data_IF_752442864098
#
_entry.id   IF_752442864098
#
_cell.length_a   1.000
_cell.length_b   1.000
_cell.length_c   1.000
_cell.angle_alpha   90.00
_cell.angle_beta   90.00
_cell.angle_gamma   90.00
#
_symmetry.space_group_name_H-M   'P 1'
#
loop_
_entity.id
_entity.type
_entity.pdbx_description
1 polymer ?
#
# COMPACT_ATOMS: atom_id res chain seq x y z
N UNK A 1 -2.04 18.45 -8.16
CA UNK A 1 -3.04 16.72 -8.42
C UNK A 1 -3.44 16.75 -6.96
N UNK A 2 -4.22 15.96 -6.90
CA UNK A 2 -4.23 15.32 -5.29
C UNK A 2 -4.86 13.97 -5.87
N UNK A 3 -4.24 12.95 -5.03
CA UNK A 3 -4.59 11.68 -5.32
C UNK A 3 -4.73 11.18 -3.96
N UNK A 4 -5.07 9.80 -4.29
CA UNK A 4 -5.26 8.87 -3.03
C UNK A 4 -4.64 7.51 -3.44
N UNK A 5 -4.12 6.95 -2.98
CA UNK A 5 -2.80 5.73 -2.91
C UNK A 5 -3.84 4.60 -1.81
N UNK A 6 -4.40 3.48 -2.99
CA UNK A 6 -4.95 2.25 -1.37
C UNK A 6 -3.65 1.34 -2.15
N UNK A 7 -3.55 0.63 -0.62
CA UNK A 7 -2.20 -0.66 -0.78
C UNK A 7 -3.58 -1.65 -0.44
N UNK A 8 -3.15 -2.94 -1.01
CA UNK A 8 -3.55 -3.75 -0.66
C UNK A 8 -2.44 -5.22 -0.44
N UNK A 9 -2.90 -5.95 0.17
CA UNK A 9 -1.56 -7.34 0.42
C UNK A 9 -2.70 -8.89 -0.11
N UNK A 10 -3.63 -8.71 -0.32
CA UNK A 10 -4.64 -9.41 -0.97
C UNK A 10 -5.28 -10.16 0.10
N UNK A 11 -5.31 -9.75 1.42
CA UNK A 11 -5.81 -10.43 2.68
C UNK A 11 -7.30 -9.46 3.26
N UNK A 12 -8.32 -9.83 2.97
CA UNK A 12 -9.32 -9.22 3.73
C UNK A 12 -8.80 -8.21 5.21
N UNK A 13 -8.96 -6.89 5.20
CA UNK A 13 -8.82 -6.15 5.99
C UNK A 13 -7.66 -5.96 6.40
N UNK A 14 -6.88 -5.66 5.83
CA UNK A 14 -5.49 -5.00 5.70
C UNK A 14 -6.06 -4.39 4.58
N UNK A 15 -6.24 -3.65 3.93
CA UNK A 15 -6.14 -2.51 3.21
C UNK A 15 -5.98 -1.17 3.89
N UNK A 16 -5.33 -0.54 3.29
CA UNK A 16 -5.00 1.09 3.80
C UNK A 16 -5.18 2.01 2.56
N UNK A 17 -5.67 3.21 2.99
CA UNK A 17 -5.40 4.33 1.63
C UNK A 17 -4.62 5.52 2.32
N UNK A 18 -4.12 6.33 1.81
CA UNK A 18 -3.43 7.65 1.94
C UNK A 18 -3.82 8.67 0.86
N UNK A 19 -3.99 9.80 1.70
CA UNK A 19 -4.36 11.03 0.28
C UNK A 19 -3.01 12.18 0.35
N UNK A 20 -2.49 12.46 -0.68
CA UNK A 20 -1.31 13.36 -1.10
C UNK A 20 -1.56 14.42 -2.16
N UNK A 21 -1.03 15.40 -1.62
CA UNK A 21 -1.06 16.37 -3.12
C UNK A 21 0.63 16.11 -3.92
N UNK A 22 0.50 15.93 -5.22
CA UNK A 22 1.62 15.33 -5.76
C UNK A 22 1.74 16.50 -7.25
N UNK A 23 2.98 16.79 -7.58
CA UNK A 23 3.32 17.71 -9.32
C UNK A 23 2.25 16.55 -10.16
N UNK A 24 2.49 15.32 -10.25
CA UNK A 24 2.05 14.75 -11.35
C UNK A 24 1.96 12.64 -10.69
N UNK A 25 1.52 12.00 -11.73
CA UNK A 25 1.16 10.63 -11.16
C UNK A 25 2.47 10.32 -11.46
N UNK A 26 3.79 10.57 -12.17
CA UNK A 26 4.60 9.41 -11.72
C UNK A 26 5.56 9.78 -10.51
N UNK A 27 5.55 11.09 -9.48
CA UNK A 27 5.50 11.14 -8.26
C UNK A 27 5.12 10.80 -7.56
N UNK A 28 3.42 10.95 -7.57
CA UNK A 28 2.70 9.37 -7.21
C UNK A 28 3.09 8.46 -7.12
N UNK A 29 3.30 7.70 -8.19
CA UNK A 29 3.84 6.03 -8.23
C UNK A 29 5.18 6.45 -7.52
N UNK A 30 5.64 6.99 -7.86
CA UNK A 30 7.09 6.70 -7.06
C UNK A 30 6.85 6.48 -5.49
N UNK A 31 6.23 7.67 -4.98
CA UNK A 31 5.73 7.55 -3.63
C UNK A 31 4.96 6.66 -3.08
N UNK A 32 4.21 5.60 -3.65
CA UNK A 32 3.41 4.53 -3.31
C UNK A 32 4.08 3.42 -3.86
N UNK A 33 5.15 3.70 -4.68
CA UNK A 33 6.51 2.05 -4.58
C UNK A 33 7.55 2.03 -3.64
N UNK A 34 7.52 3.11 -2.95
CA UNK A 34 8.33 3.23 -1.54
C UNK A 34 7.23 2.91 -0.54
N UNK A 35 6.30 3.34 -0.76
CA UNK A 35 5.24 3.25 0.97
C UNK A 35 4.76 1.92 0.69
N UNK A 36 4.45 1.22 -0.09
CA UNK A 36 4.25 0.03 -0.82
C UNK A 36 5.32 -1.17 0.46
N UNK A 37 6.26 -1.23 0.67
CA UNK A 37 7.52 -1.59 1.24
C UNK A 37 6.49 -2.15 2.74
N UNK A 38 6.79 -0.08 2.86
CA UNK A 38 6.31 0.17 4.58
C UNK A 38 5.06 -0.84 5.11
N UNK A 39 4.01 -0.90 3.99
CA UNK A 39 2.88 -1.13 3.77
C UNK A 39 2.77 -2.79 4.35
N UNK A 40 3.63 -3.37 3.43
CA UNK A 40 3.91 -4.79 3.45
C UNK A 40 4.64 -5.29 4.71
N UNK A 41 5.43 -4.47 4.89
CA UNK A 41 6.24 -5.10 5.91
C UNK A 41 4.88 -5.00 7.23
N UNK A 42 4.24 -4.50 7.46
CA UNK A 42 3.39 -3.68 8.82
C UNK A 42 2.44 -5.03 9.19
N UNK A 43 1.95 -5.68 7.86
CA UNK A 43 1.22 -6.54 7.79
C UNK A 43 1.57 -8.09 7.34
N UNK A 44 2.53 -8.03 7.87
CA UNK A 44 3.56 -9.69 7.44
C UNK A 44 2.62 -10.61 8.35
N UNK A 45 2.18 -10.42 9.45
CA UNK A 45 1.43 -11.10 10.54
C UNK A 45 0.32 -11.98 10.04
N UNK A 46 -0.16 -11.58 9.11
CA UNK A 46 -1.38 -11.81 8.34
C UNK A 46 -1.01 -13.06 7.56
N UNK A 47 0.52 -13.27 6.85
CA UNK A 47 0.57 -14.03 5.63
C UNK A 47 1.18 -15.41 7.11
N UNK A 48 1.94 -14.74 7.93
CA UNK A 48 2.51 -15.96 8.36
C UNK A 48 1.91 -16.47 9.88
N UNK A 49 0.88 -16.12 10.29
CA UNK A 49 -0.30 -16.67 11.09
C UNK A 49 -0.19 -16.03 12.80
N UNK A 50 0.74 -14.99 12.49
CA UNK A 50 1.25 -14.12 13.62
C UNK A 50 2.71 -14.99 14.29
N UNK A 51 3.19 -15.61 12.90
CA UNK A 51 4.57 -15.55 13.47
C UNK A 51 5.34 -14.88 13.08
N UNK A 52 6.62 -14.59 13.16
CA UNK A 52 7.85 -13.51 13.21
C UNK A 52 8.62 -13.74 11.99
N UNK A 53 8.39 -14.97 11.01
CA UNK A 53 8.82 -15.08 9.85
C UNK A 53 8.31 -15.98 9.66
N UNK A 54 8.71 -15.93 8.00
CA UNK A 54 7.97 -16.34 6.82
C UNK A 54 8.87 -18.07 6.42
N UNK A 55 8.20 -19.43 6.66
CA UNK A 55 8.46 -20.67 6.68
C UNK A 55 10.16 -20.82 5.79
N UNK A 56 9.94 -20.31 4.41
CA UNK A 56 10.71 -19.89 3.73
C UNK A 56 10.54 -18.58 2.75
N UNK A 57 11.62 -18.49 1.66
CA UNK A 57 11.75 -17.22 1.35
C UNK A 57 11.14 -17.02 0.02
N UNK A 58 10.32 -18.28 -0.44
CA UNK A 58 9.67 -18.63 -1.52
C UNK A 58 8.58 -17.59 -1.12
N UNK A 59 7.61 -17.90 0.18
CA UNK A 59 6.34 -17.74 0.89
C UNK A 59 6.61 -15.98 0.81
N UNK A 60 7.78 -15.45 1.49
CA UNK A 60 7.71 -14.21 1.62
C UNK A 60 7.67 -13.61 0.29
N UNK A 61 8.27 -14.18 -1.10
CA UNK A 61 8.20 -13.53 -2.02
C UNK A 61 6.94 -13.95 -2.83
N UNK A 62 6.01 -14.54 -2.10
CA UNK A 62 4.24 -14.69 -2.47
C UNK A 62 4.08 -13.30 -2.19
N UNK A 63 3.70 -13.41 -0.79
CA UNK A 63 3.68 -12.46 -0.08
C UNK A 63 3.76 -10.86 -0.51
N UNK A 64 5.09 -10.95 -1.11
CA UNK A 64 5.15 -9.11 -1.01
C UNK A 64 4.58 -9.26 -2.67
N UNK A 65 4.76 -10.13 -3.43
CA UNK A 65 4.16 -10.20 -4.77
C UNK A 65 2.82 -9.71 -5.00
N UNK A 66 2.13 -10.34 -4.20
CA UNK A 66 0.67 -9.83 -3.91
C UNK A 66 0.32 -8.67 -3.01
N UNK A 67 1.23 -7.78 -2.72
CA UNK A 67 1.43 -6.41 -1.97
C UNK A 67 1.18 -5.57 -3.60
N UNK A 68 0.05 -4.72 -3.31
CA UNK A 68 -0.40 -4.04 -4.46
C UNK A 68 -0.92 -2.47 -4.30
N UNK A 69 -0.52 -1.53 -4.87
CA UNK A 69 -1.13 -0.22 -4.84
C UNK A 69 -2.25 0.29 -5.74
N UNK A 70 -2.97 0.89 -5.92
CA UNK A 70 -3.70 1.64 -6.90
C UNK A 70 -3.36 3.56 -6.87
N UNK A 71 -3.69 3.73 -7.67
CA UNK A 71 -3.62 5.45 -7.86
C UNK A 71 -4.58 6.38 -8.30
N UNK A 72 -5.69 6.59 -7.03
CA UNK A 72 -6.63 7.14 -7.81
C UNK A 72 -6.59 9.04 -7.55
N UNK A 73 -6.47 9.69 -8.80
CA UNK A 73 -7.24 10.93 -8.75
C UNK A 73 -8.41 11.69 -7.99
N UNK A 74 -8.54 12.64 -7.18
CA UNK A 74 -8.76 12.98 -6.17
C UNK A 74 -9.41 14.12 -6.19
N UNK A 75 -10.50 15.15 -5.60
CA UNK A 75 -10.46 16.51 -5.60
C UNK A 75 -9.70 17.15 -4.46
N UNK A 76 -9.75 18.58 -4.41
CA UNK A 76 -8.76 19.23 -3.35
C UNK A 76 -10.08 18.49 -2.26
N UNK A 77 -11.40 18.86 -2.33
CA UNK A 77 -12.68 18.48 -1.43
C UNK A 77 -12.53 17.63 -0.71
N UNK A 78 -12.22 16.29 -1.19
CA UNK A 78 -11.85 14.54 -1.32
C UNK A 78 -10.77 14.68 -0.20
N UNK A 79 -9.34 15.27 -0.54
CA UNK A 79 -8.17 15.74 -0.02
C UNK A 79 -8.61 16.02 1.35
N UNK A 80 -8.80 17.20 1.45
CA UNK A 80 -9.27 18.00 2.62
C UNK A 80 -10.17 17.27 3.70
N UNK A 81 -11.07 16.14 3.11
CA UNK A 81 -12.17 15.56 4.09
C UNK A 81 -11.60 14.50 4.41
N UNK A 82 -10.56 13.53 3.57
CA UNK A 82 -9.61 12.65 4.06
C UNK A 82 -8.08 12.72 5.06
N UNK A 83 -7.81 13.87 4.94
CA UNK A 83 -6.84 14.34 5.76
C UNK A 83 -6.83 14.32 6.99
#
# INVERSE_FOLDING_TARGET
MFVRINYSNGYCGCDESEVLEVGNIEEAEAYAAEGIHDYAESYTYVATDWDKDFESEEEEEVYYENCTFDIEEITEEEYQEEK
#
